data_IF_672972898358
#
_entry.id   IF_672972898358
#
_cell.length_a   1.000
_cell.length_b   1.000
_cell.length_c   1.000
_cell.angle_alpha   90.00
_cell.angle_beta   90.00
_cell.angle_gamma   90.00
#
_symmetry.space_group_name_H-M   'P 1'
#
loop_
_entity.id
_entity.type
_entity.pdbx_description
1 polymer ?
#
# COMPACT_ATOMS: atom_id res chain seq x y z
N UNK A 1 -35.76 14.41 19.12
CA UNK A 1 -35.03 16.12 19.06
C UNK A 1 -33.89 16.19 18.03
N UNK A 2 -34.39 16.58 17.07
CA UNK A 2 -33.29 16.54 15.82
C UNK A 2 -32.36 18.01 16.04
N UNK A 3 -30.99 17.67 16.30
CA UNK A 3 -29.73 18.96 16.21
C UNK A 3 -29.79 19.14 14.87
N UNK A 4 -30.25 19.84 14.22
CA UNK A 4 -29.04 20.57 12.82
C UNK A 4 -28.11 21.60 13.33
N UNK A 5 -26.93 20.41 12.72
CA UNK A 5 -25.62 21.60 12.62
C UNK A 5 -25.97 22.38 11.51
N UNK A 6 -25.63 24.24 11.66
CA UNK A 6 -25.77 25.10 10.36
C UNK A 6 -23.94 24.98 10.64
N UNK A 7 -23.49 24.75 8.99
CA UNK A 7 -22.23 25.41 8.75
C UNK A 7 -21.99 26.80 8.42
N UNK A 8 -21.08 27.45 9.21
CA UNK A 8 -20.86 29.16 8.86
C UNK A 8 -20.30 29.29 7.85
N UNK A 9 -20.37 29.55 6.40
CA UNK A 9 -19.21 29.68 5.53
C UNK A 9 -18.52 31.11 5.98
N UNK A 10 -17.27 31.42 6.05
CA UNK A 10 -15.97 31.84 6.13
C UNK A 10 -15.61 32.49 4.99
N UNK A 11 -16.13 33.36 3.82
CA UNK A 11 -15.29 33.84 2.79
C UNK A 11 -14.31 35.22 3.30
N UNK A 12 -13.24 34.97 3.61
CA UNK A 12 -11.69 35.47 3.62
C UNK A 12 -11.30 35.95 2.27
N UNK A 13 -11.56 36.96 1.50
CA UNK A 13 -10.68 37.86 0.67
C UNK A 13 -9.48 38.22 1.06
N UNK A 14 -8.41 37.54 0.17
CA UNK A 14 -7.14 38.07 0.80
C UNK A 14 -7.07 39.00 -0.48
N UNK A 15 -6.80 39.86 -0.44
CA UNK A 15 -5.99 40.85 -1.34
C UNK A 15 -4.59 40.94 -1.89
N UNK A 16 -4.24 40.40 -3.28
CA UNK A 16 -2.88 40.79 -3.64
C UNK A 16 -2.41 41.82 -3.57
N UNK A 17 -1.28 41.97 -2.95
CA UNK A 17 -0.41 43.73 -3.07
C UNK A 17 0.92 43.23 -3.93
N UNK A 18 0.32 43.83 -5.26
CA UNK A 18 1.52 43.52 -6.02
C UNK A 18 2.35 44.46 -5.66
N UNK A 19 3.62 44.04 -4.73
CA UNK A 19 4.89 44.78 -4.99
C UNK A 19 5.73 44.40 -6.22
N UNK A 20 5.95 45.59 -7.27
CA UNK A 20 7.23 46.13 -7.49
C UNK A 20 8.01 46.07 -7.07
N UNK A 21 9.22 45.14 -7.58
CA UNK A 21 10.51 44.82 -6.68
C UNK A 21 11.66 45.68 -8.42
N UNK A 22 12.23 46.34 -8.07
CA UNK A 22 13.45 46.93 -8.93
C UNK A 22 14.64 45.91 -9.40
N UNK A 23 14.70 45.87 -10.58
CA UNK A 23 15.33 44.82 -11.21
C UNK A 23 17.32 45.54 -10.98
N UNK A 24 17.75 44.47 -9.47
CA UNK A 24 19.22 45.10 -9.46
C UNK A 24 19.80 43.41 -9.81
N UNK A 25 20.99 43.87 -10.57
CA UNK A 25 21.84 43.07 -11.28
C UNK A 25 22.89 42.05 -10.14
N UNK A 26 22.51 41.01 -9.88
CA UNK A 26 23.93 40.45 -9.44
C UNK A 26 24.32 39.41 -9.83
N UNK A 27 25.35 38.84 -10.58
CA UNK A 27 25.71 37.30 -10.76
C UNK A 27 26.32 36.73 -10.02
N UNK A 28 25.68 36.04 -9.69
CA UNK A 28 26.51 34.77 -9.10
C UNK A 28 25.45 33.48 -9.12
N UNK A 29 25.55 32.57 -10.00
CA UNK A 29 25.24 31.42 -9.75
C UNK A 29 25.00 30.64 -8.28
N UNK A 30 25.07 30.23 -7.18
CA UNK A 30 23.94 29.08 -7.33
C UNK A 30 22.45 29.05 -6.93
N UNK A 31 21.63 29.29 -7.35
CA UNK A 31 20.44 29.89 -7.23
C UNK A 31 19.35 27.98 -7.55
N UNK A 32 19.73 26.95 -7.47
CA UNK A 32 19.06 25.47 -8.34
C UNK A 32 18.70 25.05 -7.13
N UNK A 33 19.20 25.28 -5.39
CA UNK A 33 18.15 24.90 -4.20
C UNK A 33 16.76 25.20 -4.13
N UNK A 34 16.62 26.31 -4.09
CA UNK A 34 15.12 27.28 -3.62
C UNK A 34 14.16 26.90 -4.69
N UNK A 35 14.80 26.69 -6.09
CA UNK A 35 13.36 26.59 -7.34
C UNK A 35 13.23 25.30 -7.36
N UNK A 36 14.57 24.23 -7.05
CA UNK A 36 14.03 22.53 -6.56
C UNK A 36 13.15 22.76 -5.51
N UNK A 37 13.70 22.91 -4.47
CA UNK A 37 12.77 23.09 -2.92
C UNK A 37 11.21 23.69 -3.23
N UNK A 38 10.89 24.29 -4.19
CA UNK A 38 9.46 25.07 -4.68
C UNK A 38 8.96 24.01 -5.36
N UNK A 39 9.15 23.25 -6.08
CA UNK A 39 8.53 22.16 -7.38
C UNK A 39 8.42 20.65 -6.37
N UNK A 40 8.95 20.86 -4.82
CA UNK A 40 8.37 19.69 -4.34
C UNK A 40 7.92 20.18 -3.38
N UNK A 41 7.95 21.24 -3.07
CA UNK A 41 6.92 21.73 -1.38
C UNK A 41 5.40 21.62 -2.61
N UNK A 42 5.33 22.56 -3.51
CA UNK A 42 3.87 22.35 -4.32
C UNK A 42 3.71 20.83 -4.61
N UNK A 43 4.14 20.19 -5.10
CA UNK A 43 3.64 18.86 -4.53
C UNK A 43 3.19 18.28 -3.78
N UNK A 44 4.25 18.45 -2.71
CA UNK A 44 3.39 17.53 -1.39
C UNK A 44 2.03 18.62 -0.42
N UNK A 45 1.99 20.00 -1.20
CA UNK A 45 0.93 20.80 -0.44
C UNK A 45 -0.52 21.00 -1.12
N UNK A 46 -0.24 20.43 -2.32
CA UNK A 46 -1.83 20.07 -2.94
C UNK A 46 -2.28 19.09 -3.86
N UNK A 47 -2.04 18.19 -3.89
CA UNK A 47 -2.94 16.80 -4.66
C UNK A 47 -3.52 17.59 -5.91
N UNK A 48 -4.55 18.31 -5.45
CA UNK A 48 -5.46 18.86 -6.71
C UNK A 48 -4.58 19.80 -7.35
N UNK A 49 -3.76 20.09 -7.28
CA UNK A 49 -2.74 21.08 -8.31
C UNK A 49 -1.39 20.32 -8.61
N UNK A 50 -1.24 19.24 -8.74
CA UNK A 50 -0.49 18.26 -9.57
C UNK A 50 -0.82 18.38 -10.54
N UNK A 51 0.32 19.34 -11.72
CA UNK A 51 0.23 18.94 -12.95
C UNK A 51 0.40 17.81 -13.88
N UNK A 52 -0.59 17.39 -14.68
CA UNK A 52 -0.33 16.11 -15.29
C UNK A 52 0.92 15.89 -15.80
N UNK A 53 1.12 14.75 -15.95
CA UNK A 53 2.83 14.18 -16.73
C UNK A 53 3.69 15.47 -17.47
N UNK A 54 4.68 16.14 -16.88
CA UNK A 54 5.56 17.39 -17.01
C UNK A 54 6.89 17.06 -16.97
N UNK A 55 7.36 16.94 -18.19
CA UNK A 55 9.09 17.40 -18.15
C UNK A 55 9.65 18.43 -19.03
N UNK A 56 10.95 19.04 -18.35
CA UNK A 56 11.71 19.36 -18.57
C UNK A 56 13.04 19.35 -18.88
N UNK A 57 13.68 19.40 -20.29
CA UNK A 57 15.08 18.87 -20.29
C UNK A 57 15.16 16.92 -20.75
N UNK A 58 16.41 16.63 -20.03
CA UNK A 58 16.36 14.72 -20.38
C UNK A 58 16.42 14.15 -18.93
N UNK A 59 16.17 14.67 -17.66
CA UNK A 59 15.96 14.36 -16.68
C UNK A 59 14.55 13.14 -16.75
N UNK A 60 15.00 12.05 -16.75
CA UNK A 60 14.08 10.49 -17.12
C UNK A 60 13.68 10.17 -15.94
N UNK A 61 12.41 9.63 -15.76
CA UNK A 61 12.27 8.54 -14.53
C UNK A 61 12.06 7.17 -14.96
N UNK A 62 13.26 5.72 -14.53
CA UNK A 62 13.14 4.96 -15.33
C UNK A 62 12.41 4.06 -14.48
N UNK A 63 12.48 3.99 -13.49
CA UNK A 63 11.72 2.89 -12.51
C UNK A 63 11.38 3.53 -11.33
N UNK A 64 9.93 2.63 -10.83
CA UNK A 64 9.18 3.31 -9.86
C UNK A 64 8.83 1.60 -8.80
N UNK A 65 9.34 1.67 -7.42
CA UNK A 65 9.29 0.47 -6.77
C UNK A 65 8.43 0.89 -5.66
N UNK A 66 7.42 0.62 -5.14
CA UNK A 66 6.50 0.36 -3.93
C UNK A 66 6.79 -0.89 -3.38
N UNK A 67 7.22 -0.98 -2.04
CA UNK A 67 7.39 -1.80 -0.87
C UNK A 67 7.93 -2.82 -1.24
N UNK A 68 9.13 -2.88 -1.85
CA UNK A 68 9.72 -3.45 -2.71
C UNK A 68 8.89 -4.66 -3.62
N UNK A 69 7.70 -3.89 -3.97
CA UNK A 69 7.34 -4.74 -5.12
C UNK A 69 6.09 -5.72 -4.45
N UNK A 70 5.83 -5.71 -3.32
CA UNK A 70 4.95 -6.11 -2.72
C UNK A 70 3.45 -5.59 -2.05
N UNK A 71 2.55 -6.60 -1.83
CA UNK A 71 1.27 -5.41 -1.60
C UNK A 71 1.45 -4.45 0.30
N UNK A 72 0.73 -3.67 0.47
CA UNK A 72 0.81 -3.00 1.70
C UNK A 72 -0.44 -3.60 2.37
N UNK A 73 -0.01 -4.44 3.12
CA UNK A 73 -1.17 -4.94 4.07
C UNK A 73 -1.52 -4.21 5.19
N UNK A 74 -2.64 -3.79 5.14
CA UNK A 74 -3.46 -2.95 6.20
C UNK A 74 -3.88 -3.78 7.56
N UNK A 75 -3.83 -3.55 8.90
CA UNK A 75 -4.81 -4.33 9.83
C UNK A 75 -6.00 -3.55 10.61
N UNK A 76 -6.09 -3.45 11.88
CA UNK A 76 -6.99 -2.46 12.06
C UNK A 76 -6.87 -1.51 13.03
N UNK A 77 -5.51 -1.26 13.19
CA UNK A 77 -5.07 -0.57 14.10
C UNK A 77 -3.14 -0.27 14.21
N UNK A 78 -2.55 -0.73 13.64
CA UNK A 78 -1.19 -0.93 13.81
C UNK A 78 -0.64 0.16 11.85
N UNK A 79 -0.16 0.91 12.38
CA UNK A 79 0.63 2.03 11.49
C UNK A 79 1.47 0.45 10.26
N UNK A 80 1.48 0.61 8.86
CA UNK A 80 2.21 0.42 8.35
C UNK A 80 3.52 1.21 7.51
N UNK A 81 4.32 1.13 7.88
CA UNK A 81 5.66 1.90 7.08
C UNK A 81 6.79 0.86 5.95
N UNK A 82 5.99 1.42 4.80
CA UNK A 82 6.90 1.49 3.57
C UNK A 82 7.30 2.14 2.93
N UNK A 83 8.81 1.76 1.85
CA UNK A 83 9.20 2.57 1.01
C UNK A 83 9.02 2.33 -0.66
N UNK A 84 8.92 3.73 -0.73
CA UNK A 84 8.85 3.98 -2.47
C UNK A 84 9.91 4.61 -2.97
N UNK A 85 10.76 3.65 -3.94
CA UNK A 85 11.40 4.30 -4.93
C UNK A 85 11.59 4.31 -5.82
N UNK A 86 12.39 5.88 -6.33
CA UNK A 86 12.39 6.31 -7.67
C UNK A 86 13.37 6.17 -8.58
N UNK A 87 13.96 5.42 -9.55
CA UNK A 87 15.09 5.78 -10.35
C UNK A 87 14.98 6.08 -11.32
N UNK A 88 16.02 7.10 -11.33
CA UNK A 88 16.12 8.41 -12.17
C UNK A 88 17.48 8.69 -13.37
N UNK A 89 17.56 8.95 -14.60
CA UNK A 89 18.79 9.48 -15.17
C UNK A 89 18.41 10.55 -15.68
N UNK A 90 19.93 11.05 -15.81
CA UNK A 90 20.04 12.78 -15.95
C UNK A 90 21.62 12.90 -16.36
N UNK A 91 22.03 13.64 -17.59
CA UNK A 91 23.56 13.87 -18.05
C UNK A 91 24.07 14.19 -16.98
N UNK A 92 23.77 15.39 -16.03
CA UNK A 92 24.12 16.03 -14.72
C UNK A 92 24.46 14.90 -13.33
N UNK A 93 23.66 13.86 -13.74
CA UNK A 93 23.24 13.30 -12.62
C UNK A 93 21.87 13.67 -11.73
N UNK A 94 21.23 12.95 -10.43
CA UNK A 94 19.93 13.30 -10.28
C UNK A 94 20.48 14.15 -8.65
N UNK A 95 19.81 14.82 -8.65
CA UNK A 95 19.85 16.02 -7.16
C UNK A 95 18.84 15.07 -6.30
N UNK A 96 17.50 15.17 -6.88
CA UNK A 96 16.86 14.53 -5.80
C UNK A 96 15.39 13.58 -6.34
N UNK A 97 14.71 13.10 -5.69
CA UNK A 97 13.38 12.45 -6.55
C UNK A 97 12.31 11.75 -5.74
N UNK A 98 11.48 11.74 -5.46
CA UNK A 98 10.18 12.24 -4.52
C UNK A 98 8.81 11.38 -5.34
N UNK A 99 7.99 10.65 -4.51
CA UNK A 99 6.77 9.91 -4.86
C UNK A 99 5.94 10.19 -3.41
N UNK A 100 4.86 9.68 -3.92
CA UNK A 100 3.61 9.65 -2.90
C UNK A 100 2.62 8.68 -3.56
N UNK A 101 1.77 8.69 -2.99
CA UNK A 101 0.41 7.27 -3.61
C UNK A 101 -0.76 7.94 -2.68
N UNK A 102 -1.50 8.00 -4.14
CA UNK A 102 -3.18 8.55 -3.98
C UNK A 102 -4.03 7.63 -4.84
N UNK A 103 -5.08 7.72 -3.93
CA UNK A 103 -6.14 6.66 -4.36
C UNK A 103 -7.53 7.52 -5.01
N UNK A 104 -7.73 7.12 -6.12
CA UNK A 104 -9.32 7.73 -6.62
C UNK A 104 -8.92 7.86 -7.98
N UNK A 105 -9.72 8.83 -9.04
CA UNK A 105 -9.64 8.68 -10.61
C UNK A 105 -8.96 9.54 -11.32
N UNK A 106 -8.39 10.71 -10.64
CA UNK A 106 -8.13 11.75 -11.03
C UNK A 106 -6.82 12.78 -10.38
N UNK A 107 -5.52 12.82 -10.67
CA UNK A 107 -5.30 13.68 -9.38
C UNK A 107 -5.36 15.24 -10.04
N UNK A 108 -5.56 15.49 -11.08
CA UNK A 108 -5.60 17.21 -11.59
C UNK A 108 -7.29 17.49 -10.90
N UNK A 109 -7.85 16.52 -10.53
CA UNK A 109 -9.66 16.96 -9.82
C UNK A 109 -9.56 17.23 -8.49
N UNK A 110 -10.08 18.21 -7.85
CA UNK A 110 -10.40 18.11 -6.49
C UNK A 110 -11.25 17.53 -5.91
N UNK A 111 -12.09 16.95 -6.55
CA UNK A 111 -12.86 15.87 -6.54
C UNK A 111 -12.17 14.44 -7.03
N UNK A 112 -10.90 14.12 -7.43
CA UNK A 112 -10.77 13.22 -8.08
C UNK A 112 -10.25 12.23 -7.23
N UNK A 113 -9.52 12.61 -6.05
CA UNK A 113 -8.86 12.17 -5.07
C UNK A 113 -9.58 12.14 -3.40
N UNK A 114 -9.88 10.69 -3.24
CA UNK A 114 -10.24 9.91 -2.24
C UNK A 114 -9.30 9.62 -0.76
N UNK A 115 -8.08 9.58 -1.44
CA UNK A 115 -6.48 9.04 -0.05
C UNK A 115 -5.64 9.54 -1.23
N UNK A 116 -4.77 9.35 0.07
CA UNK A 116 -3.37 10.15 -0.36
C UNK A 116 -2.50 9.61 0.85
N UNK A 117 -0.93 8.94 0.60
CA UNK A 117 -0.18 8.81 1.56
C UNK A 117 0.86 9.60 1.43
N UNK A 118 1.41 10.57 1.52
CA UNK A 118 2.25 11.87 1.18
C UNK A 118 3.70 11.27 2.55
N UNK A 119 4.89 11.24 2.01
CA UNK A 119 5.70 11.20 2.97
C UNK A 119 6.08 12.49 3.97
N UNK A 120 6.87 12.16 5.19
CA UNK A 120 6.89 13.63 5.85
C UNK A 120 8.18 14.04 5.57
N UNK A 121 8.83 14.28 4.79
CA UNK A 121 10.02 14.50 3.92
C UNK A 121 9.52 15.16 3.03
N UNK A 122 10.00 16.60 2.37
CA UNK A 122 10.16 16.66 1.18
C UNK A 122 10.93 16.62 0.09
N UNK A 123 12.15 15.52 0.72
CA UNK A 123 13.33 14.99 -0.44
C UNK A 123 13.22 13.59 -0.20
N UNK A 124 13.45 12.76 -0.95
CA UNK A 124 13.83 11.60 -0.61
C UNK A 124 15.61 11.37 -0.96
N UNK A 125 15.70 10.08 0.23
CA UNK A 125 17.04 9.76 0.22
C UNK A 125 17.94 9.02 -0.70
N UNK A 126 18.93 9.63 -1.70
CA UNK A 126 19.30 9.26 -2.89
C UNK A 126 20.28 8.60 -2.73
N UNK A 127 20.47 7.37 -3.57
CA UNK A 127 21.72 6.22 -3.62
C UNK A 127 21.99 6.64 -4.76
N UNK A 128 23.73 7.31 -5.30
CA UNK A 128 24.15 7.14 -6.61
C UNK A 128 24.65 5.56 -6.95
N UNK A 129 23.88 5.44 -8.03
CA UNK A 129 23.73 4.44 -8.90
C UNK A 129 25.22 4.07 -10.18
N UNK A 130 25.40 5.32 -10.59
CA UNK A 130 26.38 5.76 -11.00
C UNK A 130 26.65 7.22 -11.32
N UNK A 131 27.56 7.80 -12.66
CA UNK A 131 27.30 8.95 -13.19
C UNK A 131 26.17 10.11 -13.13
N UNK A 132 25.28 9.21 -13.75
CA UNK A 132 23.78 9.95 -14.64
C UNK A 132 22.79 9.22 -13.64
N UNK A 133 22.81 8.52 -12.95
CA UNK A 133 21.52 7.59 -12.20
C UNK A 133 21.40 7.31 -10.99
N UNK A 134 20.43 7.82 -10.72
CA UNK A 134 20.50 7.16 -8.89
C UNK A 134 18.87 7.03 -8.65
N UNK A 135 18.60 6.71 -7.52
CA UNK A 135 17.92 5.85 -6.73
C UNK A 135 17.12 6.20 -5.57
N UNK A 136 16.20 7.14 -5.59
CA UNK A 136 15.80 7.94 -4.34
C UNK A 136 14.33 7.42 -3.50
N UNK A 137 14.97 7.59 -2.52
CA UNK A 137 13.52 6.46 -1.77
C UNK A 137 13.16 7.59 -0.60
N UNK A 138 11.50 7.72 -0.42
CA UNK A 138 10.93 8.31 0.77
C UNK A 138 10.34 7.07 1.15
N UNK A 139 9.96 7.36 1.97
CA UNK A 139 8.88 6.55 3.49
C UNK A 139 8.16 6.85 3.79
N UNK A 140 6.73 6.27 3.30
CA UNK A 140 5.26 6.35 3.98
C UNK A 140 4.68 5.42 4.39
N UNK A 141 3.93 5.69 5.50
CA UNK A 141 2.78 5.22 6.49
C UNK A 141 1.59 4.77 5.79
N UNK A 142 1.04 3.84 5.63
CA UNK A 142 -0.32 3.39 5.91
C UNK A 142 -0.95 3.30 7.59
N UNK A 143 -2.26 4.02 8.05
CA UNK A 143 -2.13 4.48 9.14
C UNK A 143 -3.95 4.18 9.20
N UNK A 144 -4.19 3.11 9.74
CA UNK A 144 -5.97 2.95 9.76
C UNK A 144 -6.40 3.78 10.38
N UNK A 145 -6.24 4.63 11.09
CA UNK A 145 -6.45 5.46 12.17
C UNK A 145 -6.63 6.93 11.59
N UNK A 146 -5.64 6.92 10.38
CA UNK A 146 -5.85 8.80 9.82
C UNK A 146 -5.90 8.10 8.53
N UNK A 147 -4.94 8.01 7.82
CA UNK A 147 -5.14 8.15 6.04
C UNK A 147 -5.71 6.88 5.58
N UNK A 148 -5.76 5.83 6.17
CA UNK A 148 -6.82 4.71 5.92
C UNK A 148 -7.75 4.64 6.29
N UNK A 149 -8.87 5.60 6.30
CA UNK A 149 -9.83 6.08 6.86
C UNK A 149 -11.57 5.05 6.63
N UNK A 150 -11.32 3.97 5.55
CA UNK A 150 -12.43 3.07 4.92
C UNK A 150 -12.10 2.05 4.35
N UNK A 151 -12.70 1.45 4.00
CA UNK A 151 -12.57 -0.19 3.57
C UNK A 151 -12.72 0.76 1.80
N UNK A 152 -13.25 1.73 1.34
CA UNK A 152 -13.27 2.16 -0.06
C UNK A 152 -11.85 2.43 -0.20
N UNK A 153 -11.13 2.28 0.48
CA UNK A 153 -9.47 2.29 0.21
C UNK A 153 -8.77 1.18 -0.15
N UNK A 154 -9.23 -0.26 -0.12
CA UNK A 154 -8.91 -1.15 -0.03
C UNK A 154 -8.24 -1.07 -2.15
N UNK A 155 -7.53 -1.25 -2.21
CA UNK A 155 -7.36 -2.04 -3.83
C UNK A 155 -5.80 -1.09 -4.46
N UNK A 156 -5.91 -0.68 -5.18
CA UNK A 156 -5.26 -0.21 -6.20
C UNK A 156 -4.82 1.26 -6.08
N UNK A 157 -3.93 1.89 -5.61
CA UNK A 157 -3.04 3.17 -5.68
C UNK A 157 -2.85 3.76 -6.61
N UNK A 158 -2.64 4.79 -6.97
CA UNK A 158 -1.49 5.32 -8.21
C UNK A 158 -0.59 5.99 -7.54
N UNK A 159 0.43 5.98 -8.08
CA UNK A 159 1.78 6.28 -7.62
C UNK A 159 2.19 7.74 -8.75
N UNK A 160 2.30 9.01 -7.54
CA UNK A 160 3.22 10.49 -8.36
C UNK A 160 4.42 10.31 -7.81
N UNK A 161 5.15 10.44 -9.02
CA UNK A 161 6.64 10.56 -8.39
C UNK A 161 7.34 11.51 -9.60
N UNK A 162 8.32 12.44 -9.01
CA UNK A 162 9.30 13.16 -9.63
C UNK A 162 10.33 12.78 -9.53
N UNK A 163 11.30 13.17 -10.47
CA UNK A 163 12.81 13.53 -10.16
C UNK A 163 13.45 14.86 -10.99
N UNK A 164 14.47 15.39 -10.36
CA UNK A 164 15.15 16.29 -10.77
C UNK A 164 16.81 16.01 -10.88
N UNK A 165 17.33 16.76 -11.85
CA UNK A 165 18.57 16.53 -12.27
C UNK A 165 19.45 17.45 -11.12
N UNK A 166 20.93 17.67 -11.74
CA UNK A 166 21.68 18.44 -10.62
C UNK A 166 21.57 19.83 -11.65
N UNK A 167 21.48 20.13 -12.90
CA UNK A 167 21.37 21.77 -13.75
C UNK A 167 19.76 21.92 -13.32
N UNK A 168 18.73 21.30 -12.93
CA UNK A 168 17.52 21.55 -12.86
C UNK A 168 16.26 21.22 -13.61
N UNK A 169 16.81 20.28 -14.91
CA UNK A 169 15.92 19.56 -15.79
C UNK A 169 14.98 18.69 -14.52
N UNK A 170 13.68 18.16 -14.89
CA UNK A 170 12.94 17.32 -14.31
C UNK A 170 11.75 16.27 -14.55
N UNK A 171 11.70 15.50 -14.31
CA UNK A 171 10.02 14.70 -14.76
C UNK A 171 9.34 14.51 -13.85
N UNK A 172 8.05 14.68 -13.64
CA UNK A 172 6.97 14.68 -13.11
C UNK A 172 5.99 13.64 -13.94
N UNK A 173 5.28 12.33 -12.86
CA UNK A 173 4.49 11.86 -13.60
C UNK A 173 3.35 11.46 -12.50
N UNK A 174 1.88 11.93 -12.62
CA UNK A 174 0.95 11.97 -12.02
C UNK A 174 0.62 10.14 -11.82
N UNK A 175 0.88 9.20 -12.65
CA UNK A 175 0.20 8.33 -12.59
C UNK A 175 1.36 6.73 -13.17
N UNK A 176 2.55 7.14 -12.72
CA UNK A 176 3.48 6.32 -13.40
C UNK A 176 3.36 4.84 -13.39
N UNK A 177 3.10 4.20 -12.10
CA UNK A 177 2.85 3.01 -11.51
C UNK A 177 1.72 2.65 -10.52
N UNK A 178 1.69 1.41 -10.00
CA UNK A 178 0.68 1.40 -9.29
C UNK A 178 0.57 0.54 -8.12
N UNK A 179 0.80 0.30 -6.80
CA UNK A 179 0.29 -0.48 -5.75
C UNK A 179 -0.62 -0.72 -5.14
N UNK A 180 -0.68 -2.25 -4.48
CA UNK A 180 -1.90 -2.33 -3.96
C UNK A 180 -2.02 -2.16 -2.17
N UNK A 181 -3.02 -1.65 -1.89
CA UNK A 181 -3.40 -1.84 -0.74
C UNK A 181 -4.19 -2.45 -0.31
N UNK A 182 -3.97 -3.72 0.95
CA UNK A 182 -4.65 -4.65 1.01
C UNK A 182 -5.10 -4.52 2.40
N UNK A 183 -6.37 -5.09 2.63
CA UNK A 183 -6.68 -5.46 3.95
C UNK A 183 -6.68 -6.71 4.53
N UNK A 184 -6.17 -7.07 5.76
CA UNK A 184 -5.26 -7.37 6.35
C UNK A 184 -6.73 -8.68 6.76
N UNK A 185 -6.24 -10.04 6.01
CA UNK A 185 -7.02 -11.41 6.36
C UNK A 185 -6.32 -12.54 7.53
N UNK A 186 -7.13 -12.75 8.49
CA UNK A 186 -6.48 -13.75 9.10
C UNK A 186 -7.53 -15.18 9.13
N UNK A 187 -6.53 -16.04 9.34
CA UNK A 187 -7.44 -17.24 8.86
C UNK A 187 -6.78 -18.33 9.68
N UNK A 188 -7.86 -19.13 10.26
CA UNK A 188 -7.55 -19.96 11.91
C UNK A 188 -7.67 -21.62 10.99
N UNK A 189 -6.91 -22.59 11.91
CA UNK A 189 -7.20 -24.26 11.32
C UNK A 189 -7.14 -24.71 13.14
N UNK A 190 -8.17 -25.55 12.99
CA UNK A 190 -7.78 -26.99 13.94
C UNK A 190 -8.97 -28.04 13.32
N UNK A 191 -8.13 -29.31 13.72
CA UNK A 191 -7.86 -30.66 13.49
C UNK A 191 -8.67 -31.46 14.01
N UNK A 192 -9.51 -32.26 14.60
CA UNK A 192 -10.33 -33.14 15.65
C UNK A 192 -11.12 -34.22 15.01
N UNK A 193 -10.88 -35.45 16.80
CA UNK A 193 -10.29 -35.58 17.28
C UNK A 193 -8.54 -35.66 17.26
N UNK A 194 -8.12 -35.46 18.34
CA UNK A 194 -6.78 -35.35 18.72
C UNK A 194 -6.13 -36.59 19.40
N UNK A 195 -5.65 -37.78 19.93
CA UNK A 195 -5.30 -38.88 18.64
C UNK A 195 -6.76 -39.08 17.68
N UNK A 196 -6.02 -39.44 16.21
CA UNK A 196 -7.18 -40.41 15.64
C UNK A 196 -6.94 -41.58 15.11
N UNK A 197 -7.75 -42.36 15.26
CA UNK A 197 -7.71 -43.66 14.52
C UNK A 197 -7.17 -43.71 12.59
N UNK A 198 -6.50 -44.51 12.47
CA UNK A 198 -6.46 -44.95 10.91
C UNK A 198 -7.35 -44.61 10.45
N UNK A 199 -7.67 -44.35 9.59
CA UNK A 199 -8.93 -44.36 8.00
C UNK A 199 -10.13 -43.71 9.07
N UNK A 200 -10.44 -43.21 10.28
CA UNK A 200 -11.31 -42.18 10.49
C UNK A 200 -11.61 -40.97 10.64
N UNK A 201 -12.65 -40.36 10.26
CA UNK A 201 -12.61 -39.14 9.93
C UNK A 201 -12.35 -38.09 10.72
N UNK A 202 -11.24 -37.71 10.41
CA UNK A 202 -11.02 -35.69 11.24
C UNK A 202 -11.53 -34.99 10.48
N UNK A 203 -12.30 -33.74 11.59
CA UNK A 203 -13.39 -32.60 11.16
C UNK A 203 -12.01 -31.35 11.24
N UNK A 204 -12.18 -31.16 9.90
CA UNK A 204 -10.92 -29.74 9.85
C UNK A 204 -11.79 -28.50 10.01
N UNK A 205 -11.95 -27.48 10.89
CA UNK A 205 -12.50 -26.29 11.24
C UNK A 205 -11.42 -25.26 11.06
N UNK A 206 -11.95 -23.97 10.69
CA UNK A 206 -11.27 -22.52 10.90
C UNK A 206 -12.17 -21.47 10.76
N UNK A 207 -11.67 -20.16 10.69
CA UNK A 207 -12.29 -19.35 10.56
C UNK A 207 -11.57 -18.32 9.54
N UNK A 208 -12.37 -17.95 8.39
CA UNK A 208 -11.77 -16.37 7.85
C UNK A 208 -12.49 -15.05 8.09
N UNK A 209 -11.31 -14.47 8.60
CA UNK A 209 -12.00 -12.84 8.97
C UNK A 209 -10.90 -12.15 8.21
N UNK A 210 -11.43 -10.75 7.93
CA UNK A 210 -10.59 -9.62 7.43
C UNK A 210 -10.44 -8.27 7.91
N UNK A 211 -9.64 -7.65 7.66
CA UNK A 211 -9.37 -6.28 8.68
C UNK A 211 -11.21 -5.43 8.01
N UNK A 212 -11.58 -4.64 8.83
CA UNK A 212 -12.67 -3.82 8.52
C UNK A 212 -11.88 -2.06 9.04
N UNK A 213 -11.72 -1.15 8.43
CA UNK A 213 -11.30 0.05 8.73
C UNK A 213 -11.99 1.04 9.07
N UNK A 214 -13.57 1.00 8.38
CA UNK A 214 -14.71 1.40 9.35
C UNK A 214 -14.63 1.42 10.59
N UNK A 215 -14.89 -0.18 10.82
CA UNK A 215 -15.49 -0.31 12.48
C UNK A 215 -14.35 -0.87 12.86
N UNK A 216 -12.64 -0.46 12.68
CA UNK A 216 -11.62 -0.82 13.21
C UNK A 216 -11.28 -2.40 13.99
N UNK A 217 -12.61 -3.26 13.43
CA UNK A 217 -12.35 -4.66 13.61
C UNK A 217 -11.86 -5.89 12.59
N UNK A 218 -11.84 -6.73 13.05
CA UNK A 218 -11.72 -8.22 12.48
C UNK A 218 -13.32 -8.53 12.32
N UNK A 219 -13.78 -8.34 10.95
CA UNK A 219 -15.39 -8.91 10.59
C UNK A 219 -14.92 -10.17 10.15
N UNK A 220 -16.12 -11.15 9.70
CA UNK A 220 -16.27 -12.30 9.09
C UNK A 220 -16.11 -11.87 7.53
N UNK A 221 -15.60 -13.28 6.44
CA UNK A 221 -15.10 -12.85 5.43
C UNK A 221 -15.85 -14.50 4.77
N UNK A 222 -17.42 -14.29 4.41
CA UNK A 222 -18.09 -15.15 4.00
C UNK A 222 -17.56 -15.71 2.58
N UNK A 223 -18.29 -16.74 2.00
CA UNK A 223 -17.61 -16.93 0.61
C UNK A 223 -16.29 -17.10 -0.13
N UNK A 224 -15.44 -17.29 0.78
CA UNK A 224 -14.09 -17.07 0.52
C UNK A 224 -13.56 -18.82 0.09
N UNK A 225 -13.07 -18.98 -1.00
CA UNK A 225 -12.91 -20.37 -1.52
C UNK A 225 -11.01 -20.35 -1.05
N UNK A 226 -11.23 -21.53 -0.15
CA UNK A 226 -9.65 -21.73 0.99
C UNK A 226 -9.22 -22.65 0.74
N UNK A 227 -7.96 -23.14 0.50
CA UNK A 227 -7.65 -24.21 0.27
C UNK A 227 -7.15 -25.32 2.00
N UNK A 228 -7.71 -26.16 1.87
CA UNK A 228 -7.00 -27.11 2.97
C UNK A 228 -5.75 -27.84 2.08
N UNK A 229 -4.92 -28.17 3.38
CA UNK A 229 -3.47 -28.46 3.26
C UNK A 229 -2.71 -29.17 3.63
N UNK A 230 -2.54 -30.23 3.55
CA UNK A 230 -2.06 -31.78 4.78
C UNK A 230 -0.32 -31.31 4.00
N UNK A 231 0.44 -32.05 5.35
CA UNK A 231 1.75 -32.27 5.34
C UNK A 231 2.30 -33.11 6.41
N UNK A 232 3.06 -34.34 5.57
CA UNK A 232 2.64 -35.16 6.45
C UNK A 232 4.06 -35.10 7.71
N UNK A 233 4.10 -35.84 8.63
CA UNK A 233 5.20 -35.41 9.87
C UNK A 233 6.27 -36.41 9.05
N UNK A 234 7.82 -35.42 9.43
CA UNK A 234 9.23 -35.74 8.69
C UNK A 234 8.75 -35.11 7.69
N UNK A 235 8.42 -34.30 7.21
CA UNK A 235 8.59 -33.50 5.49
C UNK A 235 8.44 -32.33 5.96
N UNK A 236 8.70 -31.23 4.94
CA UNK A 236 8.66 -29.89 4.22
C UNK A 236 7.71 -29.54 3.40
N UNK A 237 7.03 -30.06 2.60
CA UNK A 237 6.30 -29.78 1.67
C UNK A 237 4.72 -29.91 1.80
N UNK A 238 4.01 -28.97 2.12
CA UNK A 238 2.24 -29.16 1.76
C UNK A 238 1.92 -29.36 0.70
N UNK A 239 0.69 -30.53 0.31
CA UNK A 239 -0.11 -30.49 -0.59
C UNK A 239 -1.30 -29.93 -0.30
N UNK A 240 -2.05 -29.89 -1.61
CA UNK A 240 -3.88 -29.02 -1.76
C UNK A 240 -4.56 -30.54 -1.54
N UNK A 241 -5.37 -30.45 -0.24
CA UNK A 241 -6.18 -31.58 -0.16
C UNK A 241 -7.59 -31.18 -0.93
N UNK A 242 -8.31 -30.53 -0.48
CA UNK A 242 -9.61 -29.96 -0.82
C UNK A 242 -9.72 -28.20 -1.11
N UNK A 243 -10.18 -28.03 -1.93
CA UNK A 243 -11.31 -26.14 -1.65
C UNK A 243 -12.55 -26.53 -0.44
N UNK A 244 -12.39 -25.61 0.15
CA UNK A 244 -13.58 -25.41 1.58
C UNK A 244 -14.15 -23.88 1.16
N UNK A 245 -15.40 -23.78 0.75
CA UNK A 245 -15.54 -22.14 1.00
C UNK A 245 -16.53 -22.60 2.22
N UNK A 246 -16.31 -20.50 2.96
CA UNK A 246 -16.26 -20.28 4.00
C UNK A 246 -17.45 -20.03 4.15
N UNK A 247 -18.84 -20.39 5.42
CA UNK A 247 -20.04 -20.11 5.53
C UNK A 247 -20.04 -18.24 5.38
N UNK A 248 -21.48 -17.54 5.33
CA UNK A 248 -21.70 -16.10 5.44
C UNK A 248 -21.19 -15.60 6.97
N UNK A 249 -20.51 -16.38 8.12
CA UNK A 249 -19.87 -15.65 9.06
C UNK A 249 -18.19 -16.17 9.00
N UNK A 250 -17.71 -16.25 7.77
CA UNK A 250 -16.60 -16.77 7.70
C UNK A 250 -16.03 -18.32 7.73
N UNK A 251 -16.87 -19.38 8.83
CA UNK A 251 -16.68 -20.89 9.28
C UNK A 251 -16.05 -21.39 8.06
N UNK A 252 -15.02 -22.39 8.22
CA UNK A 252 -14.73 -23.13 7.24
C UNK A 252 -14.96 -24.70 8.37
N UNK A 253 -15.81 -25.69 7.26
CA UNK A 253 -15.82 -26.94 7.99
C UNK A 253 -15.93 -27.91 7.54
N UNK A 254 -14.92 -29.08 7.27
CA UNK A 254 -14.92 -30.27 5.91
C UNK A 254 -14.54 -31.29 7.03
N UNK A 255 -14.48 -32.55 5.96
CA UNK A 255 -13.66 -33.81 6.58
C UNK A 255 -12.92 -34.72 5.80
N UNK A 256 -11.88 -35.15 6.37
CA UNK A 256 -11.24 -35.99 5.38
C UNK A 256 -10.97 -37.22 6.50
N UNK A 257 -10.26 -38.45 5.70
CA UNK A 257 -10.04 -39.39 6.33
C UNK A 257 -8.06 -39.26 6.93
N UNK A 258 -8.03 -39.58 8.46
CA UNK A 258 -7.01 -39.72 8.89
C UNK A 258 -5.97 -40.96 8.32
N UNK A 259 -4.60 -40.51 7.29
CA UNK A 259 -4.14 -41.80 6.70
C UNK A 259 -2.29 -41.41 7.36
N UNK A 260 -2.17 -40.54 8.05
CA UNK A 260 -0.57 -40.74 8.16
C UNK A 260 -0.72 -39.27 9.27
N UNK A 261 -0.15 -39.06 10.49
CA UNK A 261 0.69 -38.15 10.81
C UNK A 261 0.75 -36.89 10.37
N UNK A 262 1.01 -36.02 10.88
CA UNK A 262 1.03 -34.82 10.09
C UNK A 262 -0.20 -33.43 10.39
N UNK A 263 0.84 -32.33 9.77
CA UNK A 263 0.02 -30.98 9.92
C UNK A 263 -1.26 -30.32 9.39
N UNK A 264 -1.99 -29.93 9.19
CA UNK A 264 -3.22 -29.65 8.90
C UNK A 264 -3.23 -28.05 8.61
N UNK A 265 -3.40 -27.33 7.57
CA UNK A 265 -3.98 -26.01 7.54
C UNK A 265 -4.63 -25.18 6.31
N UNK A 266 -5.42 -24.20 6.63
CA UNK A 266 -5.92 -23.65 5.99
C UNK A 266 -4.98 -22.39 5.45
N UNK A 267 -5.37 -22.34 3.64
CA UNK A 267 -4.72 -21.14 2.79
C UNK A 267 -5.84 -20.22 2.14
N UNK A 268 -5.60 -19.31 2.37
CA UNK A 268 -6.44 -18.24 1.75
C UNK A 268 -5.69 -17.46 0.79
N UNK A 269 -5.72 -17.15 -0.81
CA UNK A 269 -5.50 -16.60 -1.65
C UNK A 269 -5.28 -15.24 -1.72
N UNK A 270 -6.33 -14.93 -1.03
CA UNK A 270 -6.52 -13.22 -1.13
C UNK A 270 -7.07 -12.95 -2.37
N UNK A 271 -7.33 -11.50 -2.44
CA UNK A 271 -8.26 -11.07 -3.57
C UNK A 271 -7.20 -9.48 -3.82
N UNK A 272 -7.81 -8.71 -5.35
CA UNK A 272 -7.80 -7.32 -5.28
C UNK A 272 -7.23 -6.44 -4.33
N UNK A 273 -8.33 -6.49 -3.19
CA UNK A 273 -8.24 -5.78 -1.74
C UNK A 273 -8.55 -6.61 -0.42
N UNK A 274 -8.08 -7.89 -0.34
CA UNK A 274 -7.62 -8.45 0.99
C UNK A 274 -6.65 -8.98 0.79
N UNK A 275 -5.57 -9.23 1.74
CA UNK A 275 -4.45 -10.11 1.53
C UNK A 275 -4.32 -11.49 1.41
N UNK A 276 -3.05 -12.13 1.21
CA UNK A 276 -3.15 -13.70 1.54
C UNK A 276 -3.30 -14.22 3.11
N UNK A 277 -3.54 -15.21 3.13
CA UNK A 277 -3.61 -15.39 4.59
C UNK A 277 -3.24 -16.81 4.86
N UNK A 278 -2.13 -17.57 5.47
CA UNK A 278 -2.12 -18.96 5.87
C UNK A 278 -2.12 -19.13 7.38
N UNK A 279 -2.88 -19.95 7.83
CA UNK A 279 -3.53 -20.62 8.78
C UNK A 279 -1.91 -21.10 9.77
N UNK A 280 -1.67 -20.99 10.81
CA UNK A 280 -0.78 -21.68 11.93
C UNK A 280 -1.71 -23.04 11.78
N UNK A 281 -0.65 -24.14 11.26
CA UNK A 281 -1.06 -25.85 11.10
C UNK A 281 -1.03 -26.44 12.08
N UNK A 282 -2.47 -27.13 12.00
CA UNK A 282 -2.33 -28.17 13.27
C UNK A 282 -1.98 -29.40 13.30
N UNK A 283 -1.17 -29.89 14.12
CA UNK A 283 -0.94 -31.15 14.23
C UNK A 283 -1.22 -32.59 14.65
N UNK A 284 -1.47 -33.68 13.93
CA UNK A 284 -2.78 -34.74 14.04
C UNK A 284 -1.83 -35.93 14.03
N UNK A 285 -1.84 -36.64 15.25
CA UNK A 285 -1.84 -38.25 15.60
C UNK A 285 -2.12 -39.20 15.46
N UNK A 286 -1.92 -39.84 14.23
CA UNK A 286 -2.32 -40.95 14.05
C UNK A 286 -2.71 -42.67 13.93
N UNK A 287 -3.35 -43.22 14.94
CA UNK A 287 -3.13 -44.98 15.86
C UNK A 287 -3.73 -45.51 14.91
#
# INVERSE_FOLDING_TARGET
MRIRATAAALSGALAIAALAVPAAQAADAPGTGAAKAQLFASAAQTPANAAADDAQGDTTITNVTVNGGRDIVVGTSLKKTFTVSVTATDPSGIYDGYAFLWHGTDLSSETGVDGAMTPSTDHGTCTVVNATTSTCSVTLVADPNDNIYGNILAGRWHVYASAVGNDGDYSIKDDYRSGWVKRAAQLTTNASPEPVAMGATLTVTGALTRANWDTQKYGAYGVGSVQLQFRKAGTSTYTNVKTVTSDSHGNLKTTVKAAADGYWRYVWAGTSTTSVATATSDYVDVK
#
